data_IF_880547939058
#
_entry.id   IF_880547939058
#
_cell.length_a   1.000
_cell.length_b   1.000
_cell.length_c   1.000
_cell.angle_alpha   90.00
_cell.angle_beta   90.00
_cell.angle_gamma   90.00
#
_symmetry.space_group_name_H-M   'P 1'
#
loop_
_entity.id
_entity.type
_entity.pdbx_description
1 polymer ?
#
# COMPACT_ATOMS: atom_id res chain seq x y z
N UNK A 1 16.73 27.83 5.14
CA UNK A 1 16.95 27.84 6.24
C UNK A 1 15.58 27.66 6.86
N UNK A 2 15.49 25.79 7.12
CA UNK A 2 14.31 25.20 7.69
C UNK A 2 14.17 25.50 9.04
N UNK A 3 13.35 26.34 9.30
CA UNK A 3 12.57 26.79 10.26
C UNK A 3 11.50 25.93 11.04
N UNK A 4 10.57 25.17 10.80
CA UNK A 4 10.09 23.91 10.57
C UNK A 4 11.08 22.67 10.89
N UNK A 5 11.14 22.31 12.01
CA UNK A 5 11.02 20.73 12.29
C UNK A 5 10.42 19.76 12.01
N UNK A 6 10.81 18.88 11.28
CA UNK A 6 9.93 17.96 10.20
C UNK A 6 9.96 16.87 11.45
N UNK A 7 8.70 16.19 11.34
CA UNK A 7 8.25 15.29 12.27
C UNK A 7 8.08 13.76 11.39
N UNK A 8 9.11 12.56 11.69
CA UNK A 8 8.64 11.28 11.14
C UNK A 8 8.04 10.74 12.27
N UNK A 9 6.69 10.10 11.52
CA UNK A 9 5.85 9.06 11.86
C UNK A 9 5.94 7.52 11.33
N UNK A 10 5.85 7.14 12.00
CA UNK A 10 5.73 5.43 12.11
C UNK A 10 4.20 5.05 12.01
N UNK A 11 3.55 4.52 10.91
CA UNK A 11 1.90 3.36 11.04
C UNK A 11 2.09 2.17 10.90
N UNK A 12 0.87 1.30 11.30
CA UNK A 12 1.26 0.32 11.05
C UNK A 12 0.05 -0.50 10.95
N UNK A 13 0.02 -0.77 9.83
CA UNK A 13 -2.14 -1.79 9.96
C UNK A 13 -1.64 -2.82 10.89
N UNK A 14 -2.78 -3.11 11.10
CA UNK A 14 -3.66 -3.95 11.80
C UNK A 14 -4.77 -4.86 11.32
N UNK A 15 -5.11 -5.72 11.08
CA UNK A 15 -6.15 -6.26 11.05
C UNK A 15 -6.93 -7.20 12.50
N UNK A 16 -7.77 -6.99 13.07
CA UNK A 16 -8.58 -7.51 13.74
C UNK A 16 -9.67 -8.89 13.27
N UNK A 17 -8.85 -10.42 13.07
CA UNK A 17 -9.53 -11.30 12.17
C UNK A 17 -10.73 -11.51 12.84
N UNK A 18 -10.99 -11.63 13.90
CA UNK A 18 -12.83 -11.88 14.65
C UNK A 18 -13.56 -10.49 14.11
N UNK A 19 -13.11 -9.21 13.87
CA UNK A 19 -14.19 -8.26 13.55
C UNK A 19 -14.19 -8.44 12.01
N UNK A 20 -13.39 -8.69 10.61
CA UNK A 20 -12.90 -9.09 10.27
C UNK A 20 -14.08 -10.48 9.76
N UNK A 21 -14.05 -11.32 10.15
CA UNK A 21 -14.67 -12.24 9.92
C UNK A 21 -16.61 -12.52 10.15
N UNK A 22 -16.67 -11.67 11.28
CA UNK A 22 -18.05 -10.71 11.78
C UNK A 22 -18.62 -10.14 10.24
N UNK A 23 -17.61 -8.91 10.07
CA UNK A 23 -18.26 -8.43 8.61
C UNK A 23 -18.22 -8.89 7.70
N UNK A 24 -17.66 -10.30 7.16
CA UNK A 24 -17.35 -11.36 5.69
C UNK A 24 -19.29 -11.98 6.28
N UNK A 25 -19.41 -12.60 7.18
CA UNK A 25 -20.60 -13.36 7.76
C UNK A 25 -21.87 -12.33 7.17
N UNK A 26 -21.65 -10.92 8.01
CA UNK A 26 -22.65 -10.52 7.82
C UNK A 26 -23.37 -10.03 6.09
N UNK A 27 -21.94 -9.69 5.34
CA UNK A 27 -22.40 -9.31 4.33
C UNK A 27 -22.28 -10.60 3.20
N UNK A 28 -22.30 -11.51 3.31
CA UNK A 28 -22.81 -12.99 2.70
C UNK A 28 -24.15 -12.91 3.47
N UNK A 29 -24.51 -12.84 4.51
CA UNK A 29 -26.06 -13.27 4.73
C UNK A 29 -26.68 -12.11 3.97
N UNK A 30 -26.35 -11.03 3.16
CA UNK A 30 -27.20 -10.43 3.01
C UNK A 30 -27.00 -10.50 1.47
N UNK A 31 -25.84 -11.24 0.57
CA UNK A 31 -26.10 -11.74 -0.38
C UNK A 31 -26.65 -12.81 -0.30
N UNK A 32 -27.04 -14.01 0.40
CA UNK A 32 -27.68 -14.79 0.61
C UNK A 32 -29.23 -14.50 0.66
N UNK A 33 -29.51 -13.47 1.28
CA UNK A 33 -30.83 -12.48 1.06
C UNK A 33 -31.37 -12.42 -0.15
N UNK A 34 -30.19 -11.63 -0.47
CA UNK A 34 -31.08 -11.26 -2.07
C UNK A 34 -30.65 -12.14 -3.15
N UNK A 35 -29.60 -13.47 -2.96
CA UNK A 35 -30.34 -14.43 -3.84
C UNK A 35 -31.46 -15.37 -3.68
N UNK A 36 -31.45 -15.15 -2.42
CA UNK A 36 -33.57 -15.97 -2.42
C UNK A 36 -34.12 -15.03 -2.35
N UNK A 37 -34.43 -13.71 -2.54
CA UNK A 37 -35.52 -12.56 -3.30
C UNK A 37 -35.71 -12.86 -4.80
N UNK A 38 -34.92 -13.46 -5.39
CA UNK A 38 -34.61 -13.31 -6.66
C UNK A 38 -35.59 -14.52 -7.63
N UNK A 39 -36.82 -13.52 -8.36
CA UNK A 39 -37.63 -14.94 -9.20
C UNK A 39 -36.82 -15.86 -10.10
N UNK A 40 -37.00 -16.77 -10.32
CA UNK A 40 -36.41 -17.75 -11.12
C UNK A 40 -36.99 -17.46 -12.92
N UNK A 41 -36.46 -15.87 -12.85
CA UNK A 41 -37.13 -15.72 -14.18
C UNK A 41 -35.73 -15.68 -15.05
N UNK A 42 -35.36 -16.17 -16.10
CA UNK A 42 -34.34 -16.03 -17.00
C UNK A 42 -33.35 -15.19 -17.31
N UNK A 43 -33.73 -13.75 -17.16
CA UNK A 43 -33.07 -12.99 -16.82
C UNK A 43 -32.36 -12.13 -15.73
N UNK A 44 -32.68 -13.41 -14.42
CA UNK A 44 -32.33 -12.94 -13.50
C UNK A 44 -30.73 -13.85 -13.30
N UNK A 45 -30.23 -14.65 -14.81
CA UNK A 45 -29.44 -15.74 -14.21
C UNK A 45 -27.35 -15.41 -14.30
N UNK A 46 -27.80 -14.15 -14.70
CA UNK A 46 -26.48 -13.32 -14.67
C UNK A 46 -26.22 -12.61 -13.35
N UNK A 47 -27.18 -12.41 -12.60
CA UNK A 47 -26.75 -11.22 -11.20
C UNK A 47 -26.83 -13.24 -10.05
N UNK A 48 -27.86 -14.03 -10.59
CA UNK A 48 -27.88 -15.23 -9.91
C UNK A 48 -26.35 -15.50 -9.68
N UNK A 49 -25.92 -15.73 -10.94
CA UNK A 49 -24.27 -16.45 -11.04
C UNK A 49 -23.45 -15.39 -9.94
N UNK A 50 -23.48 -13.93 -10.15
CA UNK A 50 -22.58 -13.08 -9.37
C UNK A 50 -22.93 -12.99 -7.99
N UNK A 51 -23.79 -13.30 -7.45
CA UNK A 51 -24.44 -13.68 -5.99
C UNK A 51 -23.64 -14.47 -5.33
N UNK A 52 -23.97 -15.42 -6.21
CA UNK A 52 -22.96 -17.17 -6.05
C UNK A 52 -21.60 -16.97 -6.21
N UNK A 53 -21.03 -16.53 -6.84
CA UNK A 53 -19.37 -16.38 -7.07
C UNK A 53 -18.93 -15.65 -5.62
N UNK A 54 -20.00 -14.48 -5.13
CA UNK A 54 -19.51 -13.19 -4.36
C UNK A 54 -19.60 -14.15 -2.92
N UNK A 55 -20.98 -14.75 -2.90
CA UNK A 55 -20.98 -15.77 -1.26
C UNK A 55 -19.85 -16.92 -1.21
N UNK A 56 -19.43 -17.56 -2.73
CA UNK A 56 -18.41 -18.53 -2.70
C UNK A 56 -17.12 -17.19 -2.07
N UNK A 57 -16.58 -16.47 -2.74
CA UNK A 57 -15.52 -15.42 -2.23
C UNK A 57 -15.94 -15.24 -0.86
N UNK A 58 -16.57 -15.27 -0.25
CA UNK A 58 -16.96 -14.66 1.29
C UNK A 58 -16.25 -15.85 1.80
N UNK A 59 -16.69 -17.30 1.46
CA UNK A 59 -16.71 -18.29 2.36
C UNK A 59 -15.35 -18.91 2.29
N UNK A 60 -14.39 -18.18 1.28
CA UNK A 60 -13.25 -18.43 1.14
C UNK A 60 -12.32 -17.58 1.98
N UNK A 61 -12.62 -16.30 2.12
CA UNK A 61 -12.12 -15.27 3.05
C UNK A 61 -12.24 -15.57 4.48
N UNK A 62 -13.44 -15.99 4.70
CA UNK A 62 -13.74 -16.85 5.97
C UNK A 62 -12.60 -17.83 6.40
N UNK A 63 -12.30 -18.79 5.47
CA UNK A 63 -12.15 -20.06 5.60
C UNK A 63 -9.87 -19.65 6.25
N UNK A 64 -10.11 -18.56 4.86
CA UNK A 64 -8.59 -17.96 5.28
C UNK A 64 -8.41 -17.30 6.53
N UNK A 65 -9.18 -16.55 6.78
CA UNK A 65 -8.92 -15.55 8.32
C UNK A 65 -8.82 -16.86 9.59
N UNK A 66 -10.03 -17.32 9.67
CA UNK A 66 -10.12 -18.83 10.29
C UNK A 66 -8.53 -19.08 10.85
N UNK A 67 -8.06 -19.90 9.48
CA UNK A 67 -6.40 -20.69 9.21
C UNK A 67 -5.59 -19.97 10.12
N UNK A 68 -5.61 -18.62 9.50
CA UNK A 68 -4.30 -17.22 9.86
C UNK A 68 -4.63 -16.98 11.61
N UNK A 69 -5.55 -16.95 11.92
CA UNK A 69 -6.06 -17.19 12.97
C UNK A 69 -5.67 -18.22 13.79
N UNK A 70 -5.79 -19.46 13.70
CA UNK A 70 -5.19 -20.56 13.83
C UNK A 70 -4.15 -21.41 14.46
N UNK A 71 -3.09 -20.89 13.37
CA UNK A 71 -1.72 -21.04 12.64
C UNK A 71 -0.97 -19.72 13.61
N UNK A 72 -1.22 -18.76 13.68
CA UNK A 72 -0.24 -17.40 14.43
C UNK A 72 -0.66 -17.24 15.90
N UNK A 73 -2.00 -18.21 16.52
CA UNK A 73 -2.79 -17.87 17.72
C UNK A 73 -2.96 -16.57 18.33
N UNK A 74 -3.59 -15.92 17.45
CA UNK A 74 -3.71 -14.44 17.56
C UNK A 74 -4.98 -14.06 17.09
N UNK A 75 -5.99 -13.10 17.46
CA UNK A 75 -7.00 -12.31 16.78
C UNK A 75 -6.32 -10.89 16.31
N UNK A 76 -5.54 -10.41 16.31
CA UNK A 76 -4.79 -9.72 15.71
C UNK A 76 -3.74 -9.56 14.75
N UNK A 77 -3.83 -9.61 13.47
CA UNK A 77 -2.10 -9.89 13.17
C UNK A 77 -1.91 -7.98 12.55
N UNK A 78 -0.40 -7.73 12.13
CA UNK A 78 0.46 -6.51 11.91
C UNK A 78 0.27 -7.05 10.21
N UNK A 79 0.11 -6.15 9.46
CA UNK A 79 -0.42 -6.23 7.87
C UNK A 79 1.37 -6.16 7.18
N UNK A 80 1.08 -4.54 7.62
CA UNK A 80 2.56 -3.50 6.85
C UNK A 80 2.91 -2.34 7.97
N UNK A 81 3.62 -2.02 7.35
CA UNK A 81 3.94 -0.62 8.27
C UNK A 81 4.84 0.92 7.12
N UNK A 82 4.78 1.89 7.48
CA UNK A 82 5.25 2.98 6.45
C UNK A 82 5.55 3.79 7.67
N UNK A 83 6.60 4.32 7.00
CA UNK A 83 7.09 5.41 7.62
C UNK A 83 7.07 7.30 6.55
N UNK A 84 6.45 8.27 7.17
CA UNK A 84 6.25 9.08 6.40
C UNK A 84 7.16 10.19 7.07
N UNK A 85 7.98 11.52 6.83
CA UNK A 85 8.19 12.58 7.01
C UNK A 85 7.45 13.77 6.67
N UNK A 86 6.61 13.90 7.76
CA UNK A 86 5.27 15.04 8.01
C UNK A 86 6.29 16.92 8.08
N UNK A 87 6.19 17.88 7.16
CA UNK A 87 6.88 18.41 6.97
C UNK A 87 6.20 19.62 6.14
N UNK A 88 5.53 20.69 6.27
CA UNK A 88 4.99 21.91 5.88
C UNK A 88 6.22 21.94 4.03
N UNK A 89 5.42 22.29 2.84
CA UNK A 89 4.01 22.23 2.60
C UNK A 89 3.66 21.05 2.41
N UNK A 90 4.82 19.50 2.57
CA UNK A 90 5.11 18.70 2.09
C UNK A 90 4.37 16.67 3.33
N UNK A 91 3.76 15.94 3.01
CA UNK A 91 3.97 14.72 3.49
C UNK A 91 4.93 13.96 2.68
N UNK A 92 5.97 13.24 3.03
CA UNK A 92 6.58 12.54 1.98
C UNK A 92 6.36 10.76 2.49
N UNK A 93 6.27 9.91 1.58
CA UNK A 93 6.40 8.36 2.31
C UNK A 93 7.76 8.16 2.06
N UNK A 94 8.48 7.80 3.14
CA UNK A 94 10.35 7.35 3.41
C UNK A 94 9.81 6.07 2.84
N UNK A 95 9.59 4.75 3.58
CA UNK A 95 9.68 3.69 3.00
C UNK A 95 8.53 3.11 3.59
N UNK A 96 8.46 1.74 3.61
CA UNK A 96 7.11 0.75 4.22
C UNK A 96 7.95 -0.50 4.33
N UNK A 97 7.35 -1.17 5.17
CA UNK A 97 7.63 -2.88 4.66
C UNK A 97 6.05 -3.42 4.62
N UNK A 98 6.48 -4.30 4.08
CA UNK A 98 5.04 -5.42 4.37
C UNK A 98 5.06 -6.87 4.92
N UNK A 99 4.40 -7.71 5.02
CA UNK A 99 4.33 -8.92 5.63
C UNK A 99 3.71 -10.04 4.10
N UNK A 100 4.67 -10.53 3.15
CA UNK A 100 4.55 -10.91 1.81
C UNK A 100 3.29 -11.80 1.97
N UNK A 101 2.69 -12.68 3.18
CA UNK A 101 2.04 -13.36 3.06
C UNK A 101 0.61 -12.43 3.81
N UNK A 102 0.54 -11.57 4.08
CA UNK A 102 -0.43 -10.41 3.98
C UNK A 102 -0.60 -9.54 2.81
N UNK A 103 0.03 -9.77 1.76
CA UNK A 103 -0.09 -8.78 0.89
C UNK A 103 -1.68 -8.82 0.06
N UNK A 104 -2.08 -9.68 -0.26
CA UNK A 104 -3.85 -9.72 -0.47
C UNK A 104 -4.61 -8.55 0.20
N UNK A 105 -3.96 -8.27 0.94
CA UNK A 105 -5.15 -7.33 2.08
C UNK A 105 -4.75 -5.84 1.69
N UNK A 106 -4.01 -5.84 1.03
CA UNK A 106 -4.06 -4.29 0.50
C UNK A 106 -3.24 -3.13 1.37
N UNK A 107 -2.89 -3.66 2.25
CA UNK A 107 -2.64 -2.67 3.36
C UNK A 107 -2.07 -1.33 3.51
N UNK A 108 -1.38 -1.44 2.17
CA UNK A 108 -0.11 -0.09 1.97
C UNK A 108 -1.65 0.88 1.25
N UNK A 109 -2.71 0.96 0.84
CA UNK A 109 -3.16 1.76 -0.59
C UNK A 109 -4.05 2.44 1.17
N UNK A 110 -4.64 1.82 2.32
CA UNK A 110 -5.32 2.45 3.24
C UNK A 110 -4.05 3.34 4.25
N UNK A 111 -2.82 2.72 4.35
CA UNK A 111 -1.96 3.53 4.77
C UNK A 111 -1.76 5.02 4.02
N UNK A 112 -1.58 4.74 2.60
CA UNK A 112 -1.59 5.93 1.97
C UNK A 112 -2.70 7.01 2.15
N UNK A 113 -3.39 6.43 1.92
CA UNK A 113 -4.99 6.76 1.45
C UNK A 113 -5.18 7.30 2.99
N UNK A 114 -5.41 7.08 4.03
CA UNK A 114 -5.15 7.73 5.54
C UNK A 114 -4.39 9.25 5.30
N UNK A 115 -2.76 8.49 4.74
CA UNK A 115 -2.04 10.33 4.71
C UNK A 115 -2.36 11.00 4.12
N UNK A 116 -2.86 10.98 2.75
CA UNK A 116 -3.43 11.67 1.46
C UNK A 116 -4.64 12.68 2.53
N UNK A 117 -5.52 11.74 3.38
CA UNK A 117 -6.73 12.64 3.66
C UNK A 117 -6.34 13.21 5.40
N UNK A 118 -5.66 12.88 5.63
CA UNK A 118 -4.76 13.87 6.72
C UNK A 118 -4.09 14.76 6.10
N UNK A 119 -3.15 15.22 5.39
CA UNK A 119 -2.80 15.80 4.38
C UNK A 119 -3.44 16.88 4.09
N UNK A 120 -4.74 16.85 3.91
CA UNK A 120 -6.01 17.52 3.55
C UNK A 120 -7.00 18.26 3.89
N UNK A 121 -6.73 17.58 5.40
CA UNK A 121 -7.67 17.86 6.56
C UNK A 121 -6.94 18.80 7.12
N UNK A 122 -5.15 18.97 7.70
CA UNK A 122 -4.38 20.21 7.90
C UNK A 122 -3.66 20.54 7.36
N UNK A 123 -3.95 20.96 5.89
CA UNK A 123 -3.64 21.80 4.96
C UNK A 123 -2.16 22.07 4.51
N UNK A 124 -1.99 20.64 3.85
CA UNK A 124 -0.91 20.18 3.16
C UNK A 124 -1.41 20.28 1.66
N UNK A 125 0.14 20.40 0.62
CA UNK A 125 -0.52 21.02 -0.57
C UNK A 125 0.00 19.71 -1.48
N UNK A 126 0.59 18.91 -0.43
CA UNK A 126 1.49 17.99 -1.32
C UNK A 126 1.71 16.79 -0.74
N UNK A 127 1.40 15.77 -1.30
CA UNK A 127 1.46 14.03 -1.04
C UNK A 127 2.77 13.86 -1.91
N UNK A 128 3.87 13.42 -1.32
CA UNK A 128 5.33 12.97 -2.06
C UNK A 128 5.58 11.29 -1.95
N UNK A 129 5.26 10.55 -3.01
CA UNK A 129 5.71 9.17 -2.93
C UNK A 129 6.72 8.93 -2.76
N UNK A 130 7.89 9.98 -3.14
CA UNK A 130 9.05 10.19 -2.93
C UNK A 130 9.52 8.81 -4.36
N UNK A 131 11.34 9.00 -4.24
CA UNK A 131 11.10 8.53 -5.73
C UNK A 131 10.70 6.95 -6.52
N UNK A 132 10.99 6.78 -8.36
CA UNK A 132 10.64 5.66 -8.58
C UNK A 132 11.99 5.31 -9.39
N UNK A 133 12.21 3.97 -9.78
CA UNK A 133 13.18 3.69 -10.49
C UNK A 133 13.07 4.38 -12.14
N UNK A 134 14.11 4.71 -12.63
CA UNK A 134 13.95 5.48 -13.89
C UNK A 134 13.98 4.57 -14.51
N UNK A 135 14.60 3.14 -14.71
CA UNK A 135 14.11 2.03 -15.71
C UNK A 135 12.98 1.01 -15.46
N UNK A 136 11.87 1.85 -15.08
CA UNK A 136 10.68 0.81 -14.81
C UNK A 136 10.41 -0.57 -15.45
N UNK A 137 10.99 -0.59 -16.68
CA UNK A 137 10.44 -1.70 -17.54
C UNK A 137 11.86 -2.96 -17.44
N UNK A 138 12.76 -2.41 -16.78
CA UNK A 138 14.11 -3.84 -16.26
C UNK A 138 13.07 -4.62 -15.38
N UNK A 139 12.27 -4.45 -14.12
CA UNK A 139 12.59 -5.42 -12.87
C UNK A 139 11.32 -5.55 -12.87
N UNK A 140 10.65 -6.35 -12.14
CA UNK A 140 8.74 -6.88 -12.14
C UNK A 140 8.42 -5.97 -10.84
N UNK A 141 9.37 -5.91 -9.62
CA UNK A 141 9.14 -5.46 -8.51
C UNK A 141 9.91 -3.95 -8.80
N UNK A 142 9.97 -3.16 -9.85
CA UNK A 142 10.35 -1.56 -10.55
C UNK A 142 8.78 -1.62 -10.95
N UNK A 143 8.38 -2.41 -11.44
CA UNK A 143 7.12 -1.95 -12.36
C UNK A 143 6.05 -1.72 -10.64
N UNK A 144 5.86 -2.54 -10.30
CA UNK A 144 4.67 -3.19 -9.35
C UNK A 144 4.76 -1.50 -8.02
N UNK A 145 5.97 -1.24 -7.90
CA UNK A 145 5.93 0.34 -7.03
C UNK A 145 5.58 1.22 -7.84
N UNK A 146 5.51 1.69 -9.16
CA UNK A 146 5.74 2.42 -10.18
C UNK A 146 3.57 2.25 -10.27
N UNK A 147 3.25 0.70 -10.33
CA UNK A 147 2.07 0.68 -10.51
C UNK A 147 1.14 1.13 -9.38
N UNK A 148 1.65 0.64 -8.12
CA UNK A 148 1.55 1.03 -6.87
C UNK A 148 1.32 2.57 -6.70
N UNK A 149 2.24 2.92 -6.89
CA UNK A 149 2.20 4.62 -6.90
C UNK A 149 0.82 5.66 -7.42
N UNK A 150 0.77 5.06 -8.94
CA UNK A 150 0.59 6.04 -9.86
C UNK A 150 -1.27 5.20 -9.78
N UNK A 151 -1.52 4.27 -9.15
CA UNK A 151 -3.00 4.21 -8.51
C UNK A 151 -3.69 5.29 -7.70
N UNK A 152 -3.00 6.13 -6.94
CA UNK A 152 -3.28 7.82 -6.05
C UNK A 152 -3.63 8.27 -7.42
N UNK A 153 -3.13 8.15 -8.73
CA UNK A 153 -2.94 9.09 -9.85
C UNK A 153 -2.22 10.49 -9.70
N UNK A 154 -0.71 10.17 -9.26
CA UNK A 154 0.27 11.02 -8.76
C UNK A 154 1.02 11.22 -10.04
N UNK A 155 1.57 12.63 -10.04
CA UNK A 155 2.98 12.95 -11.20
C UNK A 155 3.79 12.66 -11.13
N UNK A 156 4.35 11.99 -12.06
CA UNK A 156 5.79 11.81 -11.68
C UNK A 156 6.40 13.08 -12.36
N UNK A 157 7.81 13.86 -11.04
CA UNK A 157 8.11 14.74 -11.68
C UNK A 157 9.57 14.32 -11.98
N UNK A 158 10.40 14.25 -13.03
CA UNK A 158 11.21 14.59 -13.26
C UNK A 158 12.37 15.96 -12.57
N UNK A 159 13.68 15.24 -11.57
CA UNK A 159 14.10 16.19 -10.97
C UNK A 159 15.39 16.34 -12.24
N UNK A 160 16.18 17.20 -11.99
CA UNK A 160 17.72 18.11 -12.64
C UNK A 160 18.82 16.85 -12.61
N UNK A 161 18.57 16.14 -11.73
CA UNK A 161 19.84 15.62 -11.02
C UNK A 161 20.25 15.88 -10.07
N UNK A 162 22.05 14.82 -9.76
CA UNK A 162 22.85 15.45 -9.10
C UNK A 162 23.73 16.39 -9.54
N UNK A 163 24.19 16.96 -8.81
CA UNK A 163 25.45 17.80 -9.22
C UNK A 163 26.67 17.79 -8.42
N UNK A 164 27.54 17.25 -9.17
CA UNK A 164 28.56 17.33 -7.88
C UNK A 164 29.76 18.49 -8.28
N UNK A 165 30.18 19.10 -7.29
CA UNK A 165 31.47 20.17 -7.21
C UNK A 165 33.21 19.75 -6.44
N UNK A 166 33.68 19.37 -7.19
CA UNK A 166 35.19 18.89 -6.65
C UNK A 166 35.86 19.73 -6.15
N UNK A 167 35.93 19.92 -5.05
CA UNK A 167 36.70 21.00 -4.20
C UNK A 167 37.81 20.49 -4.14
N UNK A 168 38.27 19.05 -3.69
CA UNK A 168 39.63 18.90 -3.46
C UNK A 168 40.01 17.92 -4.70
N UNK A 169 41.43 17.31 -4.83
CA UNK A 169 41.58 15.93 -5.20
C UNK A 169 41.37 14.98 -4.29
N UNK A 170 41.11 14.94 -3.48
CA UNK A 170 40.58 13.86 -2.56
C UNK A 170 39.63 13.20 -3.54
N UNK A 171 39.37 14.34 -3.86
CA UNK A 171 37.37 13.52 -4.53
C UNK A 171 37.56 12.42 -5.69
N UNK A 172 39.16 12.42 -6.37
CA UNK A 172 39.17 12.32 -7.71
C UNK A 172 39.18 10.80 -7.05
N UNK A 173 40.23 10.56 -6.32
CA UNK A 173 40.95 9.34 -5.47
C UNK A 173 39.73 8.64 -5.11
N UNK A 174 38.71 9.31 -4.24
CA UNK A 174 37.79 8.71 -3.78
C UNK A 174 36.54 8.04 -4.96
N UNK A 175 36.52 8.56 -6.13
CA UNK A 175 35.96 8.39 -7.26
C UNK A 175 36.98 7.00 -8.36
N UNK A 176 38.08 6.91 -7.48
CA UNK A 176 38.69 5.72 -8.60
C UNK A 176 38.63 4.22 -7.43
N UNK A 177 39.29 4.59 -6.10
CA UNK A 177 38.77 3.88 -5.53
C UNK A 177 37.38 3.25 -5.56
N UNK A 178 35.93 4.13 -5.55
CA UNK A 178 34.37 3.69 -5.81
C UNK A 178 34.76 2.66 -7.15
N UNK A 179 35.09 3.21 -8.25
CA UNK A 179 35.01 2.70 -9.25
C UNK A 179 35.93 1.19 -9.52
N UNK A 180 36.72 1.04 -8.71
CA UNK A 180 37.83 -0.32 -8.43
C UNK A 180 36.82 -1.38 -7.65
N UNK A 181 35.96 -1.02 -6.78
CA UNK A 181 35.30 -1.79 -5.80
C UNK A 181 33.89 -2.37 -6.45
N UNK A 182 33.34 -1.63 -7.44
CA UNK A 182 32.58 -2.05 -7.70
C UNK A 182 32.19 -2.50 -9.44
N UNK A 183 33.70 -2.93 -9.36
CA UNK A 183 34.06 -4.23 -10.80
C UNK A 183 34.10 -5.20 -10.27
#
# INVERSE_FOLDING_TARGET
LFHDKGEVKYYVTELDLVAYIKRLEEDKKKSLDKLSSLSDAKYNDGQRKNLENEIASFNKRIKEAEDIRKSKNTDVITLSGSMFMIIKPEIIYLSSGNYEEFMKFNSQYLLQWMMIQYGIEHGFKKHNFYGIPANINLHPKDYGIYEFKRGFNGVVEELIGEFELPITWHYYLMKIVHKLKNK
#
